data_IF_799759175059
#
_entry.id   IF_799759175059
#
_cell.length_a   1.000
_cell.length_b   1.000
_cell.length_c   1.000
_cell.angle_alpha   90.00
_cell.angle_beta   90.00
_cell.angle_gamma   90.00
#
_symmetry.space_group_name_H-M   'P 1'
#
loop_
_entity.id
_entity.type
_entity.pdbx_description
1 polymer ?
#
# COMPACT_ATOMS: atom_id res chain seq x y z
N UNK A 1 -6.03 9.20 9.73
CA UNK A 1 -5.62 8.04 9.13
C UNK A 1 -7.21 7.34 8.92
N UNK A 2 -7.19 7.02 7.56
CA UNK A 2 -8.56 6.14 7.56
C UNK A 2 -8.61 4.92 8.16
N UNK A 3 -9.14 4.98 8.87
CA UNK A 3 -9.23 3.33 9.83
C UNK A 3 -9.49 2.01 9.10
N UNK A 4 -11.05 1.99 8.28
CA UNK A 4 -11.65 1.04 7.60
C UNK A 4 -10.80 0.60 6.53
N UNK A 5 -10.03 1.34 5.54
CA UNK A 5 -8.68 1.12 5.09
C UNK A 5 -7.97 0.40 5.09
N UNK A 6 -6.76 0.95 6.84
CA UNK A 6 -5.88 0.38 7.34
C UNK A 6 -6.18 -1.00 7.93
N UNK A 7 -7.49 -1.05 7.97
CA UNK A 7 -8.09 -2.30 8.63
C UNK A 7 -8.09 -3.59 7.44
N UNK A 8 -8.28 -3.03 6.25
CA UNK A 8 -8.67 -3.92 5.41
C UNK A 8 -7.44 -4.59 4.61
N UNK A 9 -6.11 -3.38 4.97
CA UNK A 9 -4.75 -3.74 4.38
C UNK A 9 -3.56 -4.63 5.27
N UNK A 10 -4.40 -4.36 6.43
CA UNK A 10 -3.44 -5.07 7.29
C UNK A 10 -3.93 -6.44 7.26
N UNK A 11 -5.55 -6.90 6.90
CA UNK A 11 -6.05 -8.30 7.01
C UNK A 11 -5.56 -8.94 5.72
N UNK A 12 -5.15 -7.96 4.32
CA UNK A 12 -4.74 -8.79 3.16
C UNK A 12 -3.47 -8.54 3.60
N UNK A 13 -2.59 -8.41 4.43
CA UNK A 13 -1.06 -8.73 4.51
C UNK A 13 -1.47 -9.77 5.22
N UNK A 14 -1.75 -10.12 6.77
CA UNK A 14 -1.80 -11.51 7.07
C UNK A 14 -2.61 -12.59 6.16
N UNK A 15 -2.85 -12.58 4.79
CA UNK A 15 -3.61 -13.42 4.16
C UNK A 15 -2.66 -13.76 2.83
N UNK A 16 -1.56 -13.11 2.93
CA UNK A 16 -0.59 -12.91 1.91
C UNK A 16 -1.17 -12.73 0.87
N UNK A 17 -1.74 -11.57 0.81
CA UNK A 17 -2.26 -11.36 -0.66
C UNK A 17 -2.25 -9.62 -1.00
N UNK A 18 -2.54 -9.69 -1.62
CA UNK A 18 -2.70 -8.06 -2.55
C UNK A 18 -4.44 -7.62 -2.43
N UNK A 19 -4.56 -6.11 -3.04
CA UNK A 19 -6.01 -5.99 -2.88
C UNK A 19 -5.95 -4.68 -3.91
N UNK A 20 -6.86 -4.49 -4.68
CA UNK A 20 -6.63 -4.05 -6.14
C UNK A 20 -7.63 -2.39 -5.67
N UNK A 21 -7.11 -1.22 -5.98
CA UNK A 21 -7.50 0.29 -5.83
C UNK A 21 -9.11 0.09 -6.08
N UNK A 22 -9.65 -0.30 -7.10
CA UNK A 22 -11.16 -0.96 -7.06
C UNK A 22 -11.65 -1.41 -5.76
N UNK A 23 -11.11 -2.53 -4.84
CA UNK A 23 -11.69 -3.08 -4.11
C UNK A 23 -11.17 -2.15 -2.99
N UNK A 24 -10.26 -1.06 -2.86
CA UNK A 24 -10.04 -0.90 -1.31
C UNK A 24 -10.65 0.82 -1.55
N UNK A 25 -10.88 1.75 -2.74
CA UNK A 25 -11.60 2.72 -2.79
C UNK A 25 -13.23 2.92 -2.47
N UNK A 26 -13.90 1.82 -2.68
CA UNK A 26 -15.53 2.15 -2.09
C UNK A 26 -15.65 2.31 -0.34
N UNK A 27 -14.25 1.81 -0.03
CA UNK A 27 -14.05 1.52 1.79
C UNK A 27 -14.32 3.09 2.39
N UNK A 28 -14.04 3.98 1.44
CA UNK A 28 -14.27 5.71 1.96
C UNK A 28 -14.18 6.00 0.80
N UNK A 29 -15.19 5.65 0.30
CA UNK A 29 -16.79 6.14 -0.41
C UNK A 29 -16.19 6.62 -1.87
N UNK A 30 -14.98 6.33 -2.35
CA UNK A 30 -14.58 7.02 -3.55
C UNK A 30 -14.66 6.00 -4.86
N UNK A 31 -14.55 6.80 -6.06
CA UNK A 31 -14.49 6.21 -7.03
C UNK A 31 -13.30 6.07 -8.27
N UNK A 32 -12.76 4.97 -8.60
CA UNK A 32 -11.32 5.14 -9.14
C UNK A 32 -11.37 5.60 -10.67
N UNK A 33 -13.13 6.04 -10.91
CA UNK A 33 -12.98 6.15 -12.26
C UNK A 33 -13.18 8.24 -11.84
N UNK A 34 -13.21 8.89 -11.29
CA UNK A 34 -13.04 9.86 -10.66
C UNK A 34 -11.86 10.61 -10.66
N UNK A 35 -11.07 11.46 -11.46
CA UNK A 35 -9.46 11.49 -11.44
C UNK A 35 -8.84 12.66 -10.14
N UNK A 36 -10.58 13.24 -9.34
CA UNK A 36 -10.16 13.92 -8.40
C UNK A 36 -10.25 12.54 -6.70
N UNK A 37 -10.91 11.88 -7.09
CA UNK A 37 -11.14 10.55 -5.84
C UNK A 37 -9.99 9.35 -6.11
N UNK A 38 -8.96 9.51 -7.36
CA UNK A 38 -7.74 8.99 -7.16
C UNK A 38 -6.44 9.59 -6.43
N UNK A 39 -6.67 10.83 -6.43
CA UNK A 39 -6.09 11.48 -5.96
C UNK A 39 -5.84 12.06 -4.25
N UNK A 40 -7.45 11.82 -3.63
CA UNK A 40 -7.84 11.50 -2.36
C UNK A 40 -7.50 9.84 -1.91
N UNK A 41 -7.04 9.16 -2.77
CA UNK A 41 -6.63 7.62 -2.36
C UNK A 41 -5.94 7.22 -2.37
N UNK A 42 -5.11 7.88 -3.24
CA UNK A 42 -3.10 8.06 -3.07
C UNK A 42 -3.00 9.13 -1.97
N UNK A 43 -3.69 9.77 -1.58
CA UNK A 43 -3.44 10.51 -0.12
C UNK A 43 -3.48 9.70 0.69
N UNK A 44 -4.56 8.63 1.46
CA UNK A 44 -5.36 8.13 2.10
C UNK A 44 -4.13 6.81 2.17
N UNK A 45 -3.90 6.39 1.29
CA UNK A 45 -2.96 5.50 0.84
C UNK A 45 -1.55 5.80 1.86
N UNK A 46 -0.98 6.80 1.56
CA UNK A 46 -0.16 7.46 1.61
C UNK A 46 0.44 7.88 3.34
N UNK A 47 -0.92 7.91 3.69
CA UNK A 47 -0.99 8.29 5.35
C UNK A 47 -0.88 7.16 6.15
N UNK A 48 -1.11 6.22 5.27
CA UNK A 48 -0.75 4.93 6.27
C UNK A 48 0.29 4.34 5.68
N UNK A 49 1.17 4.45 5.11
CA UNK A 49 2.41 3.98 4.76
C UNK A 49 3.33 4.82 5.62
N UNK A 50 3.48 6.09 5.63
CA UNK A 50 4.17 7.01 6.61
C UNK A 50 3.73 6.59 8.03
N UNK A 51 2.19 6.31 8.21
CA UNK A 51 2.64 6.00 10.05
C UNK A 51 3.00 4.60 10.25
N UNK A 52 3.23 3.51 8.72
CA UNK A 52 3.63 2.35 9.38
C UNK A 52 5.03 2.65 9.09
N UNK A 53 5.88 3.70 8.49
CA UNK A 53 7.21 3.68 8.51
C UNK A 53 7.76 4.47 9.79
N UNK A 54 7.34 5.20 10.22
CA UNK A 54 7.18 5.99 11.45
C UNK A 54 6.88 5.19 12.38
N UNK A 55 6.80 3.43 12.38
CA UNK A 55 6.87 2.67 13.64
C UNK A 55 7.75 1.43 13.07
N UNK A 56 8.84 1.75 12.04
CA UNK A 56 9.49 1.20 11.60
C UNK A 56 9.24 -0.20 10.96
N UNK A 57 8.00 0.11 10.49
CA UNK A 57 7.43 -1.24 9.84
C UNK A 57 7.31 -1.05 8.29
N UNK A 58 7.49 -2.06 7.44
CA UNK A 58 7.55 -1.33 5.74
C UNK A 58 6.08 -0.92 5.55
N UNK A 59 6.02 -0.80 3.92
CA UNK A 59 5.13 0.49 3.64
C UNK A 59 4.11 -0.38 3.20
N UNK A 60 2.59 -0.40 4.04
CA UNK A 60 1.75 -1.21 4.09
C UNK A 60 0.76 -0.94 2.53
N UNK A 61 1.05 0.30 1.83
CA UNK A 61 0.34 1.02 1.15
C UNK A 61 0.78 0.04 -0.31
N UNK A 62 2.14 -0.92 -0.04
CA UNK A 62 2.63 -1.75 -0.98
C UNK A 62 1.75 -2.51 -2.04
N UNK A 63 0.44 -3.00 -0.74
CA UNK A 63 -0.16 -4.38 -1.18
C UNK A 63 -1.29 -3.65 -2.29
N UNK A 64 -1.68 -2.15 -2.47
CA UNK A 64 -2.67 -2.02 -3.35
C UNK A 64 -2.20 -1.93 -4.72
N UNK A 65 -2.83 -2.19 -5.79
CA UNK A 65 -2.31 -2.93 -7.14
C UNK A 65 -3.59 -2.45 -7.91
N UNK A 66 -3.15 -1.45 -8.84
CA UNK A 66 -3.45 -1.81 -10.44
C UNK A 66 -3.88 -3.27 -10.71
N UNK A 67 -5.01 -3.51 -11.17
CA UNK A 67 -5.55 -4.97 -11.80
C UNK A 67 -4.93 -5.36 -13.39
N UNK A 68 -4.71 -3.87 -13.94
CA UNK A 68 -3.94 -3.87 -15.24
C UNK A 68 -3.13 -4.79 -15.64
N UNK A 69 -1.74 -4.02 -14.66
CA UNK A 69 -0.46 -4.19 -14.18
C UNK A 69 0.06 -4.97 -12.82
N UNK A 70 -0.80 -5.36 -12.33
CA UNK A 70 0.00 -5.54 -10.65
C UNK A 70 0.64 -5.02 -10.20
N UNK A 71 0.42 -3.72 -10.65
CA UNK A 71 2.10 -2.71 -9.77
C UNK A 71 1.28 -1.45 -9.12
N UNK A 72 1.46 -1.42 -8.18
CA UNK A 72 1.25 -0.10 -7.41
C UNK A 72 1.42 1.30 -8.20
N UNK A 73 0.44 2.15 -7.86
CA UNK A 73 0.34 3.35 -8.97
C UNK A 73 1.56 4.30 -8.55
N UNK A 74 2.09 5.35 -9.34
CA UNK A 74 3.37 6.40 -9.45
C UNK A 74 3.07 6.99 -7.43
N UNK A 75 2.42 7.77 -6.91
CA UNK A 75 2.33 8.02 -5.70
C UNK A 75 3.38 6.85 -4.93
N UNK A 76 3.06 5.98 -5.07
CA UNK A 76 3.31 4.97 -3.88
C UNK A 76 5.16 4.88 -3.84
N UNK A 77 5.33 4.96 -5.55
CA UNK A 77 7.05 5.02 -5.65
C UNK A 77 7.43 6.27 -5.44
N UNK A 78 6.78 7.20 -5.25
CA UNK A 78 6.71 8.57 -4.70
C UNK A 78 7.70 9.13 -3.97
N UNK A 79 6.51 8.32 -2.74
CA UNK A 79 6.42 8.37 -1.46
C UNK A 79 7.59 7.72 -0.87
N UNK A 80 7.96 6.68 -1.44
CA UNK A 80 9.28 5.49 -0.75
C UNK A 80 10.42 6.21 -1.27
N UNK A 81 10.44 7.36 -2.18
CA UNK A 81 11.47 7.88 -2.53
C UNK A 81 11.83 9.19 -1.83
N UNK A 82 10.35 9.81 -1.33
CA UNK A 82 10.84 10.98 -0.38
C UNK A 82 11.32 10.31 1.24
N UNK A 83 10.88 9.37 1.00
CA UNK A 83 11.37 8.52 2.69
C UNK A 83 12.95 8.28 2.48
N UNK A 84 13.09 7.90 0.95
CA UNK A 84 14.75 7.30 0.85
C UNK A 84 14.48 5.66 1.02
N UNK A 85 13.82 5.19 0.88
CA UNK A 85 13.44 3.85 0.58
C UNK A 85 13.99 3.16 -0.41
N UNK A 86 13.69 4.35 -1.33
CA UNK A 86 14.15 3.62 -3.06
C UNK A 86 14.59 4.99 -3.85
N UNK A 87 16.01 4.03 -4.30
CA UNK A 87 16.28 5.17 -5.45
C UNK A 87 15.74 5.51 -6.97
N UNK A 88 14.96 4.76 -6.97
CA UNK A 88 14.12 5.55 -8.55
C UNK A 88 14.49 4.56 -9.52
N UNK A 89 15.46 3.48 -9.34
CA UNK A 89 15.81 2.59 -10.60
C UNK A 89 15.14 1.37 -11.32
N UNK A 90 14.60 0.69 -10.14
CA UNK A 90 13.71 -0.23 -10.81
C UNK A 90 12.31 -0.84 -9.67
N UNK A 91 11.05 -0.27 -10.43
CA UNK A 91 10.39 -0.10 -9.55
C UNK A 91 9.65 -1.68 -9.88
N UNK A 92 9.98 -2.50 -10.46
CA UNK A 92 9.50 -3.63 -10.00
C UNK A 92 10.17 -4.21 -8.88
N UNK A 93 11.52 -4.73 -8.78
CA UNK A 93 12.27 -5.04 -8.27
C UNK A 93 12.09 -4.69 -6.90
N UNK A 94 11.95 -2.94 -6.62
CA UNK A 94 11.61 -2.34 -5.18
C UNK A 94 10.10 -2.96 -4.85
N UNK A 95 9.35 -2.85 -5.70
CA UNK A 95 7.93 -3.38 -5.02
C UNK A 95 7.51 -5.14 -4.96
N UNK A 96 8.89 -5.75 -5.67
CA UNK A 96 8.52 -7.28 -4.99
C UNK A 96 9.27 -7.43 -3.83
N UNK A 97 10.08 -6.63 -3.28
CA UNK A 97 11.03 -6.56 -2.14
C UNK A 97 10.02 -6.22 -1.05
N UNK A 98 9.43 -5.17 -1.51
CA UNK A 98 8.58 -4.41 -0.45
C UNK A 98 7.40 -5.27 -0.07
N UNK A 99 6.93 -5.79 -0.79
CA UNK A 99 5.98 -6.65 -1.05
C UNK A 99 6.46 -8.19 -0.12
N UNK A 100 7.18 -8.53 0.10
CA UNK A 100 8.11 -9.39 0.67
C UNK A 100 7.95 -9.21 2.26
N UNK A 101 8.61 -7.89 2.25
CA UNK A 101 8.94 -7.45 3.39
C UNK A 101 7.78 -7.41 4.55
N UNK A 102 6.28 -6.74 3.69
CA UNK A 102 5.10 -6.52 4.56
C UNK A 102 4.44 -7.91 4.32
N UNK A 103 4.54 -9.25 3.58
CA UNK A 103 3.66 -10.23 3.69
C UNK A 103 4.62 -11.01 4.96
N UNK A 104 6.26 -10.98 5.25
CA UNK A 104 6.93 -11.54 6.49
C UNK A 104 6.83 -10.77 7.16
N UNK A 105 6.65 -9.53 7.36
CA UNK A 105 6.25 -9.00 9.30
C UNK A 105 4.89 -9.29 9.17
N UNK A 106 3.88 -9.87 8.50
CA UNK A 106 2.57 -10.03 8.66
C UNK A 106 2.73 -11.77 9.49
N UNK A 107 3.57 -12.58 8.70
CA UNK A 107 3.75 -13.73 9.15
C UNK A 107 3.92 -13.91 10.88
N UNK A 108 5.00 -13.03 11.03
CA UNK A 108 5.52 -12.97 12.46
C UNK A 108 4.73 -12.43 13.30
N UNK A 109 3.79 -12.23 13.36
CA UNK A 109 2.77 -11.23 14.18
C UNK A 109 1.32 -12.36 14.48
N UNK A 110 1.79 -13.63 13.53
CA UNK A 110 0.12 -14.75 13.65
C UNK A 110 0.31 -15.25 15.15
N UNK A 111 -1.12 -14.64 15.09
CA UNK A 111 -1.41 -15.28 16.65
C UNK A 111 -1.11 -16.53 16.69
N UNK A 112 -0.80 -17.26 17.91
CA UNK A 112 -1.05 -18.40 18.60
C UNK A 112 -2.50 -19.07 18.66
#
# INVERSE_FOLDING_TARGET
MHQAMYEELKRAALRQTTVTYSEIAPLADLDMEDPSHRDEIGRLLGEISKHEHGMNRPLLSVLVIHRDNNMPGPGFFKLAKRLRLYDGRDDLKYFLDELKRVHAASANVAPN
#
